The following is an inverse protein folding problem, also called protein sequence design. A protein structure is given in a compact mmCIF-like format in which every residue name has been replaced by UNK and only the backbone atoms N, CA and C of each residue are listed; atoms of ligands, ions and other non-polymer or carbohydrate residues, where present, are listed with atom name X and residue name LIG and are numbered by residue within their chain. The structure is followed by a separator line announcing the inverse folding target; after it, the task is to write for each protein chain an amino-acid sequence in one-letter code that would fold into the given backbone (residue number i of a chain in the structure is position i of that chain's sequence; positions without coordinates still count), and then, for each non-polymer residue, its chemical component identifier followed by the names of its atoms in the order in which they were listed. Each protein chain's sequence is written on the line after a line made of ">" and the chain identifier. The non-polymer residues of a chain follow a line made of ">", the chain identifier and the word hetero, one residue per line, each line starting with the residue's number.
data_IF_797797857572
#
_entry.id   IF_797797857572
#
_cell.length_a   1.000
_cell.length_b   1.000
_cell.length_c   1.000
_cell.angle_alpha   90.00
_cell.angle_beta   90.00
_cell.angle_gamma   90.00
#
_symmetry.space_group_name_H-M   'P 1'
#
loop_
_entity.id
_entity.type
_entity.pdbx_description
1 polymer ?
#
# COMPACT_ATOMS: atom_id res chain seq x y z
N UNK A 1 -25.36 -5.95 -32.62
CA UNK A 1 -25.77 -7.35 -31.46
C UNK A 1 -25.92 -6.28 -29.97
N UNK A 2 -26.28 -6.15 -29.66
CA UNK A 2 -26.04 -5.01 -28.16
C UNK A 2 -25.48 -6.03 -27.47
N UNK A 3 -24.79 -5.02 -26.77
CA UNK A 3 -23.37 -6.13 -25.61
C UNK A 3 -24.49 -4.91 -23.90
N UNK A 4 -24.26 -5.91 -23.58
CA UNK A 4 -24.37 -6.28 -21.57
C UNK A 4 -22.72 -5.46 -21.40
N UNK A 5 -23.11 -4.78 -20.22
CA UNK A 5 -21.67 -4.49 -18.99
C UNK A 5 -21.66 -5.81 -17.94
N UNK A 6 -20.28 -5.85 -18.00
CA UNK A 6 -19.91 -6.92 -16.60
C UNK A 6 -20.78 -6.68 -15.06
N UNK A 7 -21.44 -5.64 -14.89
CA UNK A 7 -21.88 -5.30 -13.56
C UNK A 7 -23.90 -5.36 -14.04
N UNK A 8 -24.23 -5.27 -15.14
CA UNK A 8 -25.30 -5.87 -15.47
C UNK A 8 -25.69 -7.81 -15.85
N UNK A 9 -25.18 -8.34 -15.61
CA UNK A 9 -24.35 -9.48 -15.60
C UNK A 9 -25.92 -10.03 -14.34
N UNK A 10 -26.63 -11.17 -14.69
CA UNK A 10 -27.24 -11.92 -13.69
C UNK A 10 -27.55 -13.21 -13.85
N UNK A 11 -27.93 -14.46 -12.87
CA UNK A 11 -28.17 -15.40 -12.57
C UNK A 11 -29.36 -16.21 -13.35
N UNK A 12 -30.24 -15.28 -13.75
CA UNK A 12 -31.79 -15.04 -13.84
C UNK A 12 -31.32 -15.44 -15.47
N UNK A 13 -30.90 -14.48 -15.83
CA UNK A 13 -30.63 -14.54 -17.47
C UNK A 13 -30.22 -15.73 -18.35
N UNK A 14 -30.27 -16.08 -19.30
CA UNK A 14 -29.93 -17.33 -19.86
C UNK A 14 -28.66 -16.71 -20.59
N UNK A 15 -29.33 -15.57 -21.93
CA UNK A 15 -28.57 -15.27 -22.73
C UNK A 15 -27.51 -14.05 -22.33
N UNK A 16 -26.26 -14.16 -22.82
CA UNK A 16 -25.64 -12.92 -22.40
C UNK A 16 -25.10 -12.63 -23.36
N UNK A 17 -24.16 -11.60 -23.20
CA UNK A 17 -23.91 -11.10 -24.72
C UNK A 17 -22.61 -10.03 -24.11
N UNK A 18 -21.42 -9.95 -24.16
CA UNK A 18 -20.56 -8.69 -23.57
C UNK A 18 -19.41 -8.63 -24.75
N UNK A 19 -18.26 -7.72 -24.43
CA UNK A 19 -17.24 -7.19 -24.75
C UNK A 19 -16.27 -7.04 -23.81
N UNK A 20 -15.28 -7.90 -23.67
CA UNK A 20 -14.13 -7.94 -22.70
C UNK A 20 -13.27 -7.68 -23.26
N UNK A 21 -12.25 -7.32 -22.21
CA UNK A 21 -10.47 -7.25 -22.23
C UNK A 21 -10.23 -8.94 -21.74
N UNK A 22 -9.03 -9.51 -22.61
CA UNK A 22 -8.70 -10.53 -21.36
C UNK A 22 -7.45 -10.06 -20.27
N UNK A 23 -7.41 -9.91 -19.18
CA UNK A 23 -6.28 -8.87 -18.54
C UNK A 23 -5.43 -10.00 -18.23
N UNK A 24 -5.66 -10.89 -17.49
CA UNK A 24 -5.13 -12.65 -17.02
C UNK A 24 -5.56 -13.41 -17.14
N UNK A 25 -4.77 -14.35 -17.49
CA UNK A 25 -5.45 -15.87 -18.46
C UNK A 25 -4.22 -17.08 -17.44
N UNK A 26 -4.88 -17.95 -16.61
CA UNK A 26 -3.38 -19.37 -16.30
C UNK A 26 -4.70 -20.56 -16.26
N UNK A 27 -3.73 -21.77 -16.28
CA UNK A 27 -3.97 -23.07 -16.35
C UNK A 27 -4.41 -22.88 -14.49
N UNK A 28 -5.69 -23.52 -14.51
CA UNK A 28 -6.07 -23.75 -13.09
C UNK A 28 -5.40 -25.85 -12.96
N UNK A 29 -4.63 -26.23 -12.23
CA UNK A 29 -4.28 -27.45 -11.90
C UNK A 29 -4.50 -27.84 -10.48
N UNK A 30 -5.18 -29.10 -10.29
CA UNK A 30 -5.47 -30.02 -9.36
C UNK A 30 -3.54 -30.44 -8.27
N UNK A 31 -3.40 -28.95 -7.11
CA UNK A 31 -2.43 -29.38 -6.82
C UNK A 31 -1.90 -30.36 -6.00
N UNK A 32 -2.36 -31.71 -5.56
CA UNK A 32 -2.24 -32.86 -5.25
C UNK A 32 -2.06 -33.56 -6.42
N UNK A 33 -3.00 -33.74 -7.34
CA UNK A 33 -2.94 -35.23 -8.65
C UNK A 33 -2.12 -34.42 -9.28
N UNK A 34 -1.63 -32.72 -10.09
CA UNK A 34 -1.17 -32.51 -11.19
C UNK A 34 -2.07 -31.70 -12.29
N UNK A 35 -3.26 -32.60 -12.46
CA UNK A 35 -4.48 -32.79 -13.28
C UNK A 35 -4.65 -31.37 -13.94
N UNK A 36 -4.87 -31.21 -14.81
CA UNK A 36 -5.48 -29.64 -15.73
C UNK A 36 -6.64 -30.19 -15.22
N UNK A 37 -7.41 -28.85 -14.94
CA UNK A 37 -8.59 -28.53 -14.41
C UNK A 37 -9.76 -27.54 -15.31
N UNK A 38 -8.51 -26.79 -16.40
CA UNK A 38 -9.16 -25.80 -17.08
C UNK A 38 -8.73 -24.64 -17.22
N UNK A 39 -8.64 -23.31 -18.01
CA UNK A 39 -8.24 -22.19 -18.36
C UNK A 39 -8.99 -21.25 -16.88
N UNK A 40 -8.64 -20.37 -16.28
CA UNK A 40 -9.06 -19.26 -15.30
C UNK A 40 -8.75 -17.86 -16.43
N UNK A 41 -9.20 -16.72 -16.57
CA UNK A 41 -9.50 -15.83 -17.05
C UNK A 41 -10.05 -14.53 -16.04
N UNK A 42 -9.68 -13.13 -15.95
CA UNK A 42 -10.07 -12.32 -15.66
C UNK A 42 -10.24 -11.22 -17.03
N UNK A 43 -11.46 -11.45 -16.90
CA UNK A 43 -12.21 -9.62 -18.38
C UNK A 43 -12.30 -8.82 -17.42
N UNK A 44 -11.93 -7.56 -18.08
CA UNK A 44 -12.33 -6.32 -18.09
C UNK A 44 -13.39 -5.92 -19.05
N UNK A 45 -14.25 -5.00 -18.78
CA UNK A 45 -15.30 -4.07 -19.67
C UNK A 45 -14.91 -2.34 -19.68
N UNK A 46 -15.84 -2.20 -20.24
CA UNK A 46 -15.50 -0.69 -20.89
C UNK A 46 -16.02 0.37 -19.41
N UNK A 47 -16.70 -0.52 -18.36
CA UNK A 47 -16.86 0.23 -16.93
C UNK A 47 -15.53 0.35 -16.10
N UNK A 48 -14.73 -0.83 -16.84
CA UNK A 48 -13.55 -1.20 -16.23
C UNK A 48 -13.93 -2.30 -15.14
N UNK A 49 -15.00 -2.80 -14.81
CA UNK A 49 -15.54 -3.78 -13.80
C UNK A 49 -14.80 -5.15 -14.63
N UNK A 50 -14.30 -6.23 -13.28
CA UNK A 50 -13.82 -7.25 -13.18
C UNK A 50 -14.45 -8.27 -13.16
N UNK A 51 -14.19 -9.53 -14.01
CA UNK A 51 -15.01 -10.82 -13.54
C UNK A 51 -14.29 -11.76 -13.62
N UNK A 52 -14.12 -12.82 -13.36
CA UNK A 52 -13.91 -14.17 -13.00
C UNK A 52 -13.95 -15.14 -14.21
N UNK A 53 -13.49 -15.33 -14.93
CA UNK A 53 -14.19 -16.70 -15.71
C UNK A 53 -13.26 -17.71 -15.69
N UNK A 54 -14.36 -19.05 -15.58
CA UNK A 54 -13.78 -20.45 -15.93
C UNK A 54 -13.69 -21.02 -16.92
N UNK A 55 -13.44 -21.74 -17.98
CA UNK A 55 -13.33 -22.45 -18.90
C UNK A 55 -12.74 -24.12 -18.46
N UNK A 56 -13.46 -25.33 -18.29
CA UNK A 56 -13.18 -26.32 -18.40
C UNK A 56 -12.14 -27.14 -19.13
N UNK A 57 -11.47 -28.18 -18.76
CA UNK A 57 -10.17 -28.86 -20.24
C UNK A 57 -10.88 -29.16 -20.95
N UNK A 58 -12.72 -29.63 -20.89
CA UNK A 58 -12.95 -30.34 -21.88
C UNK A 58 -13.43 -29.15 -23.23
N UNK A 59 -13.63 -27.90 -22.86
CA UNK A 59 -13.96 -26.63 -23.46
C UNK A 59 -12.44 -26.19 -24.06
N UNK A 60 -11.03 -26.15 -23.60
CA UNK A 60 -9.95 -25.56 -24.16
C UNK A 60 -9.53 -25.90 -25.22
N UNK A 61 -9.85 -26.94 -25.73
CA UNK A 61 -10.00 -27.33 -27.08
C UNK A 61 -10.23 -26.09 -28.07
N UNK A 62 -9.46 -25.62 -28.45
CA UNK A 62 -9.86 -24.08 -29.70
C UNK A 62 -9.61 -22.92 -28.93
N UNK A 63 -10.04 -22.89 -28.24
CA UNK A 63 -9.97 -21.41 -27.18
C UNK A 63 -8.92 -20.89 -26.40
N UNK A 64 -8.05 -21.93 -25.96
CA UNK A 64 -7.06 -21.87 -25.26
C UNK A 64 -5.40 -21.18 -26.43
N UNK A 65 -6.02 -21.26 -27.41
CA UNK A 65 -4.78 -20.74 -28.43
C UNK A 65 -5.34 -19.25 -28.97
N UNK A 66 -6.32 -19.18 -29.36
CA UNK A 66 -7.26 -17.96 -29.47
C UNK A 66 -6.94 -17.10 -28.42
N UNK A 67 -7.04 -17.46 -27.20
CA UNK A 67 -7.24 -16.07 -26.03
C UNK A 67 -5.57 -15.89 -25.28
N UNK A 68 -5.50 -14.55 -25.48
CA UNK A 68 -3.97 -14.01 -25.76
C UNK A 68 -4.71 -12.67 -24.51
N UNK A 69 -3.93 -12.56 -23.37
CA UNK A 69 -3.94 -11.46 -22.66
C UNK A 69 -3.65 -10.15 -23.52
N UNK A 70 -4.53 -9.46 -23.13
CA UNK A 70 -4.61 -7.88 -23.60
C UNK A 70 -5.42 -7.76 -24.53
N UNK A 71 -6.05 -8.64 -25.10
CA UNK A 71 -6.50 -8.85 -26.40
C UNK A 71 -8.17 -8.03 -25.79
N UNK A 72 -9.01 -7.79 -27.31
CA UNK A 72 -10.25 -7.55 -27.01
C UNK A 72 -11.27 -9.42 -27.62
N UNK A 73 -12.23 -9.45 -27.28
CA UNK A 73 -12.93 -10.50 -27.69
C UNK A 73 -14.66 -10.15 -27.06
N UNK A 74 -15.54 -10.64 -28.11
CA UNK A 74 -16.95 -10.77 -27.92
C UNK A 74 -17.09 -12.29 -27.54
N UNK A 75 -18.19 -12.20 -25.96
CA UNK A 75 -18.25 -13.49 -26.04
C UNK A 75 -19.69 -13.41 -25.61
N UNK A 76 -20.43 -14.60 -25.90
CA UNK A 76 -21.92 -14.66 -25.75
C UNK A 76 -22.03 -16.28 -25.46
N UNK A 77 -23.54 -16.78 -25.17
CA UNK A 77 -24.12 -17.23 -24.10
C UNK A 77 -23.19 -18.01 -23.14
N UNK A 78 -22.78 -17.44 -22.10
CA UNK A 78 -22.25 -17.96 -21.17
C UNK A 78 -22.98 -18.06 -20.34
N UNK A 79 -22.73 -18.82 -19.22
CA UNK A 79 -23.18 -19.26 -18.07
C UNK A 79 -22.99 -18.32 -16.68
N UNK A 80 -23.81 -17.43 -16.02
CA UNK A 80 -23.40 -16.89 -14.93
C UNK A 80 -23.55 -17.42 -13.68
N UNK A 81 -22.72 -17.38 -12.50
CA UNK A 81 -22.72 -18.05 -11.32
C UNK A 81 -22.71 -16.65 -10.02
N UNK A 82 -23.15 -17.29 -8.94
CA UNK A 82 -23.10 -16.46 -7.64
C UNK A 82 -21.49 -17.28 -6.89
N UNK A 83 -20.86 -17.08 -6.39
CA UNK A 83 -19.81 -17.13 -5.72
C UNK A 83 -21.08 -17.47 -4.20
N UNK A 84 -20.19 -18.75 -3.45
CA UNK A 84 -21.18 -19.26 -2.40
C UNK A 84 -20.70 -18.99 -1.30
N UNK A 85 -19.48 -18.30 -0.82
CA UNK A 85 -18.53 -17.67 -0.17
C UNK A 85 -17.56 -18.19 0.86
N UNK A 86 -17.81 -19.71 0.28
CA UNK A 86 -16.27 -20.24 0.73
C UNK A 86 -14.85 -20.85 0.15
N UNK A 87 -15.54 -19.73 -1.16
CA UNK A 87 -14.12 -19.45 -2.08
C UNK A 87 -13.08 -18.99 -1.25
N UNK A 88 -11.93 -19.59 -1.30
CA UNK A 88 -10.54 -18.39 -0.94
C UNK A 88 -9.48 -18.22 -2.35
N UNK A 89 -8.98 -17.10 -2.25
CA UNK A 89 -8.02 -16.62 -3.00
C UNK A 89 -8.54 -15.97 -4.51
N UNK A 90 -9.78 -16.05 -3.95
CA UNK A 90 -10.65 -14.95 -5.07
C UNK A 90 -9.44 -13.43 -5.79
N UNK A 91 -9.54 -13.40 -7.12
CA UNK A 91 -8.86 -12.77 -8.05
C UNK A 91 -9.30 -11.52 -8.17
N UNK A 92 -10.54 -11.35 -7.75
CA UNK A 92 -11.63 -10.20 -8.14
C UNK A 92 -12.76 -10.32 -6.75
N UNK A 93 -13.00 -8.83 -6.66
CA UNK A 93 -14.30 -9.00 -5.47
C UNK A 93 -15.45 -8.98 -5.88
N UNK A 94 -15.66 -8.96 -7.63
CA UNK A 94 -17.43 -9.12 -8.36
C UNK A 94 -17.76 -10.61 -7.30
N UNK A 95 -18.82 -10.48 -7.29
CA UNK A 95 -20.13 -11.46 -6.58
C UNK A 95 -20.06 -12.38 -7.75
N UNK A 96 -19.93 -12.61 -9.49
CA UNK A 96 -20.18 -13.16 -9.91
C UNK A 96 -19.06 -13.77 -10.66
N UNK A 97 -19.36 -14.90 -11.32
CA UNK A 97 -18.37 -15.74 -12.32
C UNK A 97 -19.39 -16.35 -13.40
N UNK A 98 -18.54 -15.95 -14.43
CA UNK A 98 -18.43 -16.52 -15.75
C UNK A 98 -18.38 -18.06 -15.95
N UNK A 99 -19.21 -19.04 -16.60
CA UNK A 99 -18.62 -20.49 -16.26
C UNK A 99 -18.55 -20.19 -18.36
N UNK A 100 -17.64 -21.36 -19.03
CA UNK A 100 -18.15 -21.80 -20.25
C UNK A 100 -18.38 -22.64 -20.09
N UNK A 101 -19.61 -23.02 -21.34
CA UNK A 101 -19.88 -24.23 -21.69
C UNK A 101 -20.04 -24.93 -23.44
N UNK A 102 -20.77 -25.74 -24.06
CA UNK A 102 -20.58 -25.96 -25.14
C UNK A 102 -21.44 -25.15 -26.05
N UNK A 103 -22.47 -23.79 -25.38
CA UNK A 103 -22.86 -23.15 -26.66
C UNK A 103 -22.03 -21.57 -26.22
N UNK A 104 -21.41 -21.49 -25.72
CA UNK A 104 -20.63 -20.53 -25.37
C UNK A 104 -19.42 -20.07 -26.60
N UNK A 105 -19.59 -18.73 -27.22
CA UNK A 105 -19.15 -18.03 -28.40
C UNK A 105 -18.50 -17.18 -27.79
N UNK A 106 -17.02 -17.05 -28.20
CA UNK A 106 -15.63 -16.55 -28.00
C UNK A 106 -15.40 -16.10 -29.39
N UNK A 107 -15.09 -15.06 -29.72
CA UNK A 107 -14.53 -14.34 -30.95
C UNK A 107 -13.43 -12.91 -30.39
N UNK A 108 -12.60 -12.86 -31.16
CA UNK A 108 -11.87 -11.95 -31.11
C UNK A 108 -12.36 -10.90 -31.91
N UNK A 109 -12.15 -9.77 -31.28
CA UNK A 109 -12.44 -8.39 -31.88
C UNK A 109 -11.41 -7.56 -32.59
N UNK A 110 -11.41 -7.94 -33.83
CA UNK A 110 -10.38 -7.06 -34.58
C UNK A 110 -10.94 -5.52 -35.20
N UNK A 111 -11.58 -5.56 -35.89
CA UNK A 111 -12.63 -4.23 -35.93
C UNK A 111 -13.82 -3.26 -34.89
N UNK A 112 -13.96 -2.31 -35.17
CA UNK A 112 -14.85 -1.10 -34.12
C UNK A 112 -14.02 -1.69 -32.74
N UNK A 113 -12.97 -1.44 -32.23
CA UNK A 113 -12.33 -1.74 -31.29
C UNK A 113 -12.86 -0.77 -30.36
N UNK A 114 -13.55 -1.39 -29.25
CA UNK A 114 -14.28 -0.14 -28.20
C UNK A 114 -13.18 0.59 -27.22
N UNK A 115 -13.43 1.51 -27.09
CA UNK A 115 -12.45 2.48 -26.24
C UNK A 115 -12.68 1.97 -24.80
N UNK A 116 -11.52 0.91 -24.81
CA UNK A 116 -11.41 -0.17 -23.23
C UNK A 116 -10.31 0.23 -22.54
N UNK A 117 -9.96 0.73 -21.39
CA UNK A 117 -8.97 0.69 -20.64
C UNK A 117 -7.83 -1.11 -20.39
N UNK A 118 -7.01 -0.64 -20.31
CA UNK A 118 -5.67 -2.13 -21.05
C UNK A 118 -5.89 -2.57 -19.84
N UNK A 119 -6.16 -1.85 -18.18
CA UNK A 119 -6.07 -2.59 -17.31
C UNK A 119 -6.93 -1.73 -16.08
N UNK A 120 -7.32 -3.15 -15.31
CA UNK A 120 -8.18 -2.45 -14.19
C UNK A 120 -7.06 -2.91 -12.72
N UNK A 121 -7.68 -2.65 -11.57
CA UNK A 121 -6.78 -2.89 -10.58
C UNK A 121 -8.09 -2.37 -9.64
N UNK A 122 -7.66 -3.46 -8.23
CA UNK A 122 -7.88 -3.14 -6.84
C UNK A 122 -6.62 -2.84 -6.09
N UNK A 123 -6.36 -1.47 -6.47
CA UNK A 123 -5.20 -1.21 -5.77
C UNK A 123 -5.40 -0.79 -3.90
N UNK A 124 -4.45 -1.48 -3.40
CA UNK A 124 -4.27 -1.49 -1.74
C UNK A 124 -2.87 -0.51 -1.54
N UNK A 125 -3.20 0.08 -0.49
CA UNK A 125 -1.92 0.73 -0.21
C UNK A 125 -0.83 -0.54 0.48
N UNK A 126 0.67 0.11 0.41
CA UNK A 126 1.40 -1.13 1.08
C UNK A 126 1.24 -0.63 2.67
N UNK A 127 0.66 -0.29 3.39
CA UNK A 127 0.61 0.25 4.41
C UNK A 127 -0.41 -0.72 5.15
N UNK A 128 -1.43 -1.29 4.04
CA UNK A 128 -3.05 -2.03 4.76
C UNK A 128 -2.52 -3.71 4.61
N UNK A 129 -0.85 -4.17 4.14
CA UNK A 129 -0.79 -5.47 3.61
C UNK A 129 -0.83 -6.35 5.18
N UNK A 130 0.03 -5.39 6.15
CA UNK A 130 -0.82 -6.43 7.70
C UNK A 130 -1.67 -7.12 7.60
N UNK A 131 -3.09 -5.91 7.50
CA UNK A 131 -4.36 -6.24 7.41
C UNK A 131 -5.08 -7.49 6.90
N UNK A 132 -4.51 -8.34 5.67
CA UNK A 132 -4.66 -8.98 4.99
C UNK A 132 -3.71 -10.46 5.12
N UNK A 133 -3.26 -10.06 6.33
CA UNK A 133 -2.38 -11.26 6.89
C UNK A 133 -3.31 -12.60 6.97
N UNK A 134 -4.21 -12.32 7.83
CA UNK A 134 -5.23 -13.70 7.94
C UNK A 134 -5.81 -13.55 6.87
N UNK A 135 -6.40 -12.98 6.46
CA UNK A 135 -7.84 -13.03 4.97
C UNK A 135 -7.19 -13.54 3.75
N UNK A 136 -7.48 -14.82 3.53
CA UNK A 136 -7.71 -15.75 2.40
C UNK A 136 -8.63 -15.54 1.58
N UNK A 137 -10.00 -14.76 1.57
CA UNK A 137 -10.64 -14.53 0.84
C UNK A 137 -10.60 -14.30 -1.00
N UNK A 138 -9.52 -13.10 -0.74
CA UNK A 138 -8.86 -12.16 -2.11
C UNK A 138 -7.87 -11.93 -2.18
N UNK A 139 -7.58 -12.26 -3.05
CA UNK A 139 -5.75 -11.82 -3.54
C UNK A 139 -5.91 -10.23 -3.64
N UNK A 140 -4.70 -9.81 -3.54
CA UNK A 140 -4.50 -8.13 -3.43
C UNK A 140 -3.89 -7.74 -4.74
N UNK A 141 -4.25 -6.78 -5.15
CA UNK A 141 -3.19 -5.04 -6.07
C UNK A 141 -2.97 -4.65 -5.30
N UNK A 142 -1.53 -3.84 -5.69
CA UNK A 142 -0.62 -3.50 -5.20
C UNK A 142 0.31 -2.72 -6.15
N UNK A 143 0.64 -1.80 -5.76
CA UNK A 143 1.55 -0.93 -6.32
C UNK A 143 2.79 0.17 -5.76
N UNK A 144 3.91 -0.31 -6.33
CA UNK A 144 4.96 0.40 -5.70
C UNK A 144 6.24 0.88 -5.85
N UNK A 145 7.08 1.14 -5.99
CA UNK A 145 8.29 1.20 -7.06
C UNK A 145 9.18 0.34 -6.44
N UNK A 146 10.43 -0.07 -7.54
CA UNK A 146 11.01 -0.67 -7.11
C UNK A 146 12.31 -0.55 -7.53
N UNK A 147 13.48 -0.64 -6.51
CA UNK A 147 14.74 0.32 -7.12
C UNK A 147 15.37 -0.99 -8.03
N UNK A 148 16.38 -0.89 -8.81
CA UNK A 148 17.04 -1.90 -9.46
C UNK A 148 18.08 -2.56 -9.01
N UNK A 149 18.77 -2.00 -7.93
CA UNK A 149 19.99 -2.34 -6.80
C UNK A 149 19.00 -3.57 -6.09
N UNK A 150 17.83 -3.17 -6.00
CA UNK A 150 17.13 -4.22 -4.94
C UNK A 150 16.07 -5.53 -5.58
N UNK A 151 16.52 -5.59 -6.62
CA UNK A 151 16.31 -6.73 -7.75
C UNK A 151 17.45 -7.72 -7.22
N UNK A 152 16.97 -9.04 -6.67
CA UNK A 152 17.88 -10.34 -6.49
C UNK A 152 17.47 -11.69 -6.94
N UNK A 153 18.47 -11.91 -8.22
CA UNK A 153 17.96 -13.32 -8.95
C UNK A 153 18.61 -14.58 -7.92
N UNK A 154 17.85 -15.51 -7.33
CA UNK A 154 18.46 -16.07 -6.56
C UNK A 154 18.06 -17.74 -7.15
N UNK A 155 19.14 -18.44 -7.84
CA UNK A 155 19.03 -19.79 -7.78
C UNK A 155 19.35 -21.24 -7.37
N UNK A 156 18.33 -21.85 -7.32
CA UNK A 156 18.40 -23.00 -6.18
C UNK A 156 19.23 -23.84 -6.25
N UNK A 157 19.80 -24.46 -6.03
CA UNK A 157 21.37 -25.21 -5.28
C UNK A 157 20.98 -26.40 -5.79
N UNK A 158 19.51 -26.86 -5.70
CA UNK A 158 19.14 -28.13 -5.77
C UNK A 158 18.14 -28.33 -7.26
N UNK A 159 17.85 -27.41 -7.45
CA UNK A 159 16.92 -27.31 -9.18
C UNK A 159 17.43 -25.98 -9.78
N UNK A 160 18.46 -26.25 -10.36
CA UNK A 160 19.10 -25.32 -11.30
C UNK A 160 18.11 -24.41 -12.69
N UNK A 161 17.26 -25.45 -12.69
CA UNK A 161 16.06 -25.17 -13.70
C UNK A 161 15.25 -23.94 -12.81
N UNK A 162 14.99 -24.06 -11.43
CA UNK A 162 14.16 -22.89 -10.72
C UNK A 162 14.80 -21.39 -10.06
N UNK A 163 14.56 -20.61 -10.97
CA UNK A 163 15.29 -19.51 -10.74
C UNK A 163 14.40 -18.51 -9.78
N UNK A 164 14.01 -17.24 -8.77
CA UNK A 164 13.79 -16.79 -7.84
C UNK A 164 14.27 -15.36 -7.95
N UNK A 165 12.96 -14.40 -8.18
CA UNK A 165 13.55 -13.16 -8.34
C UNK A 165 12.54 -13.06 -6.83
N UNK A 166 13.95 -11.82 -5.97
CA UNK A 166 13.31 -10.86 -4.90
C UNK A 166 13.61 -9.96 -5.37
N UNK A 167 12.23 -8.73 -5.18
CA UNK A 167 12.39 -7.60 -4.50
C UNK A 167 11.76 -6.74 -3.89
N UNK A 168 12.31 -5.79 -3.65
CA UNK A 168 11.43 -4.50 -2.00
C UNK A 168 10.54 -3.92 -3.06
N UNK A 169 9.15 -3.67 -2.57
CA UNK A 169 8.18 -2.57 -3.27
C UNK A 169 8.81 -1.20 -2.17
N UNK A 170 7.88 -0.21 -2.88
CA UNK A 170 7.98 1.01 -1.57
C UNK A 170 6.64 2.28 -2.20
N UNK A 171 6.28 2.60 -1.11
CA UNK A 171 4.81 3.81 -1.85
C UNK A 171 5.88 4.95 -2.20
N UNK A 172 7.07 5.10 -1.90
CA UNK A 172 7.40 6.53 -1.73
C UNK A 172 7.57 7.16 -0.23
N UNK A 173 6.98 6.60 0.90
CA UNK A 173 7.74 6.99 2.18
C UNK A 173 8.55 5.68 2.78
N UNK A 174 9.74 6.39 2.94
CA UNK A 174 11.01 5.59 3.65
C UNK A 174 11.02 4.47 4.56
N UNK A 175 9.50 4.47 4.92
CA UNK A 175 9.21 3.51 6.19
C UNK A 175 8.50 2.17 5.80
N UNK A 176 8.46 1.76 4.64
CA UNK A 176 8.00 0.54 4.70
C UNK A 176 8.10 -0.44 3.65
N UNK A 177 8.61 -1.40 3.36
CA UNK A 177 8.99 -2.25 2.23
C UNK A 177 8.89 -3.71 1.82
N UNK A 178 8.11 -3.90 1.11
CA UNK A 178 7.78 -5.51 0.90
C UNK A 178 8.83 -5.65 -0.23
N UNK A 179 8.85 -7.67 0.33
CA UNK A 179 9.71 -8.45 -0.36
C UNK A 179 8.75 -9.13 -1.01
N UNK A 180 8.69 -9.32 -2.73
CA UNK A 180 8.23 -9.79 -3.24
C UNK A 180 9.15 -11.39 -3.11
N UNK A 181 8.29 -12.69 -2.86
CA UNK A 181 9.10 -14.05 -2.84
C UNK A 181 8.33 -14.58 -3.30
N UNK A 182 9.29 -15.95 -4.00
CA UNK A 182 8.22 -17.42 -3.79
C UNK A 182 8.65 -17.94 -2.48
N UNK A 183 8.48 -17.96 -1.51
CA UNK A 183 8.26 -18.18 -0.30
C UNK A 183 9.54 -18.76 0.46
N UNK A 184 9.71 -18.92 2.06
CA UNK A 184 9.42 -18.15 3.04
C UNK A 184 11.09 -18.00 3.71
N UNK A 185 11.76 -17.04 4.57
CA UNK A 185 11.39 -16.94 5.82
C UNK A 185 12.26 -15.74 6.83
N UNK A 186 11.20 -14.76 7.38
CA UNK A 186 11.73 -13.79 8.60
C UNK A 186 10.66 -13.37 9.28
N UNK A 187 10.59 -12.64 10.54
CA UNK A 187 9.87 -11.60 10.78
C UNK A 187 9.72 -10.09 10.18
N UNK A 188 9.61 -10.70 8.57
CA UNK A 188 9.35 -9.66 7.69
C UNK A 188 8.18 -10.11 6.83
N UNK A 189 6.84 -9.28 6.24
CA UNK A 189 5.79 -9.42 5.52
C UNK A 189 6.52 -9.20 3.86
N UNK A 190 6.14 -10.61 3.75
CA UNK A 190 6.07 -11.27 2.12
C UNK A 190 5.28 -11.44 1.36
N UNK A 191 4.59 -10.83 0.26
CA UNK A 191 3.90 -10.99 -1.23
C UNK A 191 4.31 -12.33 -1.93
N UNK A 192 4.12 -13.16 -2.41
CA UNK A 192 4.17 -14.07 -2.64
C UNK A 192 3.09 -14.58 -3.51
N UNK A 193 3.44 -15.28 -5.11
CA UNK A 193 3.21 -15.67 -6.34
C UNK A 193 1.62 -16.34 -6.27
N UNK A 194 1.18 -16.33 -6.72
CA UNK A 194 -0.32 -16.87 -7.53
C UNK A 194 -0.33 -17.34 -8.92
N UNK A 195 -0.88 -17.95 -9.33
CA UNK A 195 -0.99 -17.81 -10.99
C UNK A 195 -1.69 -17.24 -11.99
N UNK A 196 -2.74 -16.43 -10.78
CA UNK A 196 -3.25 -15.12 -11.57
C UNK A 196 -2.32 -14.07 -11.31
N UNK A 197 -0.99 -14.04 -10.37
CA UNK A 197 0.10 -12.89 -10.67
C UNK A 197 0.26 -12.15 -12.04
N UNK A 198 0.29 -10.89 -12.48
CA UNK A 198 0.95 -10.24 -13.35
C UNK A 198 1.92 -9.09 -12.85
N UNK A 199 2.98 -8.83 -13.25
CA UNK A 199 3.54 -7.66 -13.16
C UNK A 199 3.70 -6.74 -14.05
N UNK A 200 3.45 -4.99 -13.80
CA UNK A 200 2.84 -4.50 -14.77
C UNK A 200 4.10 -3.41 -14.78
N UNK A 201 4.81 -3.23 -15.34
CA UNK A 201 6.12 -2.32 -15.29
C UNK A 201 6.48 -0.81 -15.82
N UNK A 202 6.15 -0.01 -15.38
CA UNK A 202 5.33 1.85 -15.91
C UNK A 202 4.34 1.83 -16.93
N UNK A 203 2.94 1.10 -16.23
CA UNK A 203 2.17 1.05 -17.10
C UNK A 203 1.46 2.21 -17.34
N UNK A 204 0.70 3.12 -18.42
CA UNK A 204 -0.19 4.35 -18.33
C UNK A 204 -1.26 4.17 -17.22
N UNK A 205 -1.02 4.40 -16.26
CA UNK A 205 -2.06 4.12 -15.09
C UNK A 205 -1.83 5.23 -14.26
N UNK A 206 -3.01 6.21 -13.71
CA UNK A 206 -3.05 7.46 -12.36
C UNK A 206 -1.76 7.31 -11.43
N UNK A 207 -2.12 6.24 -10.94
CA UNK A 207 -1.67 5.65 -9.57
C UNK A 207 0.34 5.44 -9.92
N UNK A 208 0.57 5.20 -10.89
CA UNK A 208 2.25 5.00 -11.86
C UNK A 208 2.27 6.60 -11.73
N UNK A 209 1.47 7.70 -12.17
CA UNK A 209 1.91 9.09 -12.15
C UNK A 209 1.57 9.63 -10.80
N UNK A 210 0.99 9.22 -9.95
CA UNK A 210 1.06 9.55 -8.86
C UNK A 210 1.91 9.53 -8.03
N UNK A 211 2.79 8.30 -8.11
CA UNK A 211 4.16 8.05 -7.33
C UNK A 211 5.22 8.60 -8.25
N UNK A 212 4.99 8.36 -9.77
CA UNK A 212 6.20 9.38 -10.33
C UNK A 212 6.22 10.88 -10.20
N UNK A 213 5.08 11.31 -10.12
CA UNK A 213 4.83 12.71 -9.31
C UNK A 213 5.59 13.17 -8.14
N UNK A 214 5.21 11.89 -6.89
CA UNK A 214 6.09 12.13 -6.04
C UNK A 214 7.05 11.85 -5.76
N UNK A 215 8.02 11.00 -6.97
CA UNK A 215 9.35 11.44 -7.23
C UNK A 215 9.58 12.50 -7.68
N UNK A 216 9.36 13.21 -8.85
CA UNK A 216 9.63 14.57 -9.32
C UNK A 216 9.82 15.43 -8.00
N UNK A 217 8.64 15.87 -7.25
CA UNK A 217 8.37 16.35 -5.95
C UNK A 217 9.30 15.78 -4.76
N UNK A 218 10.01 14.97 -4.71
CA UNK A 218 10.73 14.09 -3.79
C UNK A 218 12.33 13.43 -4.20
N UNK A 219 12.43 13.99 -5.82
CA UNK A 219 13.61 13.77 -6.15
C UNK A 219 14.80 14.46 -5.41
N UNK A 220 14.83 15.06 -4.69
CA UNK A 220 16.25 15.07 -3.66
C UNK A 220 16.51 14.47 -2.45
N UNK A 221 15.53 13.48 -2.05
CA UNK A 221 15.83 12.11 -1.58
C UNK A 221 16.70 11.28 -2.01
N UNK A 222 17.87 11.07 -2.65
CA UNK A 222 18.69 10.29 -2.71
C UNK A 222 18.99 9.26 -1.36
N UNK A 223 19.18 8.44 -1.18
CA UNK A 223 20.04 7.57 -0.53
C UNK A 223 21.40 7.62 -0.27
N UNK A 224 21.69 9.47 0.47
CA UNK A 224 22.58 10.18 0.98
C UNK A 224 22.29 9.71 2.01
N UNK A 225 22.89 9.00 3.21
CA UNK A 225 22.71 8.73 4.68
C UNK A 225 21.62 9.78 5.30
N UNK A 226 20.36 9.51 5.90
CA UNK A 226 19.41 10.30 6.43
C UNK A 226 20.49 11.37 7.45
N UNK A 227 20.90 12.55 7.36
CA UNK A 227 22.12 13.48 7.80
C UNK A 227 20.81 13.96 8.98
N UNK A 228 21.14 14.09 10.00
CA UNK A 228 20.34 14.80 10.86
C UNK A 228 21.05 16.03 11.06
N UNK A 229 20.27 17.11 10.49
CA UNK A 229 20.93 18.81 11.20
C UNK A 229 20.11 19.27 12.59
N UNK A 230 21.12 19.94 13.28
CA UNK A 230 21.05 20.14 14.68
C UNK A 230 20.50 21.63 14.04
N UNK A 231 19.90 22.57 15.08
CA UNK A 231 19.44 23.14 14.96
C UNK A 231 20.07 24.35 14.46
N UNK A 232 21.33 24.43 15.15
CA UNK A 232 22.46 25.75 14.64
C UNK A 232 22.84 25.29 13.19
N UNK A 233 23.08 23.89 12.80
CA UNK A 233 23.43 24.17 11.45
C UNK A 233 22.45 24.37 10.45
N UNK A 234 21.28 24.26 10.85
CA UNK A 234 19.66 24.52 9.85
C UNK A 234 19.89 25.72 9.69
N UNK A 235 20.22 26.48 10.68
CA UNK A 235 20.57 28.60 10.56
C UNK A 235 21.54 28.52 9.63
N UNK A 236 22.65 27.63 9.26
CA UNK A 236 23.75 28.05 8.34
C UNK A 236 23.96 27.49 7.25
N UNK A 237 22.90 26.84 6.76
CA UNK A 237 22.46 26.18 5.75
C UNK A 237 22.41 27.61 4.58
N UNK A 238 23.34 26.76 3.66
CA UNK A 238 23.41 27.73 2.29
C UNK A 238 22.12 27.37 0.98
N UNK A 239 23.18 28.19 -0.05
CA UNK A 239 21.32 28.20 -1.31
C UNK A 239 21.41 27.21 -1.87
N UNK A 240 22.30 26.01 -1.59
CA UNK A 240 22.21 24.78 -1.87
C UNK A 240 21.44 23.93 -1.76
N UNK A 241 20.77 24.32 0.01
CA UNK A 241 19.87 23.70 0.03
C UNK A 241 18.29 23.78 0.33
N UNK A 242 17.89 25.09 -0.53
CA UNK A 242 16.68 25.76 -1.19
C UNK A 242 15.60 24.25 -1.66
N UNK A 243 14.64 23.91 -1.04
CA UNK A 243 13.57 23.21 -1.77
C UNK A 243 14.20 21.52 -1.25
N UNK A 244 15.13 21.85 -0.75
CA UNK A 244 16.23 20.12 -0.53
C UNK A 244 15.53 20.07 1.33
N UNK A 245 15.36 18.44 1.37
CA UNK A 245 14.36 17.94 2.17
C UNK A 245 15.71 17.42 3.10
N UNK A 246 15.67 18.02 4.36
CA UNK A 246 16.20 17.86 5.50
C UNK A 246 15.61 17.27 6.53
N UNK A 247 16.22 16.71 7.78
CA UNK A 247 15.96 15.86 8.92
C UNK A 247 16.17 16.39 10.50
N UNK A 248 15.98 16.81 11.26
CA UNK A 248 15.66 17.45 12.36
C UNK A 248 15.13 16.68 13.41
N UNK A 249 15.53 16.29 14.43
CA UNK A 249 15.44 15.53 15.71
C UNK A 249 15.13 16.92 17.25
N UNK A 250 13.82 17.63 16.77
CA UNK A 250 14.07 18.39 17.96
C UNK A 250 12.79 18.61 19.03
N UNK A 251 12.36 19.05 20.35
CA UNK A 251 11.25 19.15 20.89
C UNK A 251 10.23 20.47 21.23
N UNK A 252 9.27 20.17 20.79
CA UNK A 252 8.22 21.14 20.90
C UNK A 252 8.11 21.53 22.06
N UNK A 253 8.74 22.94 22.66
CA UNK A 253 9.19 23.36 23.64
C UNK A 253 7.60 24.32 23.95
N UNK A 254 6.91 24.94 22.93
CA UNK A 254 6.17 25.78 23.04
C UNK A 254 4.89 25.53 21.75
N UNK A 255 3.92 25.98 22.00
CA UNK A 255 2.98 25.79 21.59
C UNK A 255 2.34 27.25 20.84
N UNK A 256 2.36 27.97 19.66
CA UNK A 256 1.78 29.75 19.77
C UNK A 256 0.45 29.52 19.90
N UNK A 257 -0.55 30.13 21.06
CA UNK A 257 -1.62 30.14 20.89
C UNK A 257 -2.22 31.52 20.07
N UNK A 258 -1.11 32.25 20.17
CA UNK A 258 -1.84 33.75 20.05
C UNK A 258 -2.44 34.04 18.47
N UNK A 259 -1.63 33.48 17.59
CA UNK A 259 -1.39 33.06 16.24
C UNK A 259 -2.46 32.59 15.89
N UNK A 260 -3.36 32.85 14.53
CA UNK A 260 -4.67 32.20 13.72
C UNK A 260 -4.34 30.63 13.84
N UNK A 261 -4.53 29.48 14.27
CA UNK A 261 -4.39 28.47 13.93
C UNK A 261 -4.72 27.40 13.29
N UNK A 262 -5.69 28.65 12.05
CA UNK A 262 -5.59 28.13 10.92
C UNK A 262 -5.40 28.68 9.52
N UNK A 263 -5.75 28.79 8.43
CA UNK A 263 -5.53 29.85 7.33
C UNK A 263 -6.87 29.11 6.09
N UNK A 264 -7.09 30.06 5.12
CA UNK A 264 -7.89 30.03 4.36
C UNK A 264 -7.15 29.72 3.25
N UNK A 265 -7.49 28.82 2.20
CA UNK A 265 -7.12 28.42 1.25
C UNK A 265 -8.14 27.77 -0.11
N UNK A 266 -7.38 27.87 -1.59
CA UNK A 266 -8.42 27.72 -2.67
C UNK A 266 -7.90 26.34 -3.26
N UNK A 267 -9.05 25.35 -2.59
CA UNK A 267 -8.86 24.19 -3.27
C UNK A 267 -8.61 24.06 -4.20
N UNK A 268 -8.63 24.84 -5.67
CA UNK A 268 -8.49 24.51 -6.88
C UNK A 268 -6.34 24.58 -7.06
N UNK A 269 -6.63 25.40 -6.41
CA UNK A 269 -4.79 26.47 -6.53
C UNK A 269 -4.08 25.77 -5.27
N UNK A 270 -4.29 25.22 -3.67
CA UNK A 270 -3.90 25.27 -2.60
C UNK A 270 -2.57 26.66 -2.61
N UNK A 271 -3.27 27.56 -2.82
CA UNK A 271 -2.52 29.06 -2.05
C UNK A 271 -3.40 29.71 -1.33
N UNK A 272 -2.98 30.16 -0.02
CA UNK A 272 -3.46 30.42 0.79
C UNK A 272 -4.06 31.85 0.25
N UNK A 273 -5.72 32.20 0.72
CA UNK A 273 -6.73 32.97 0.57
C UNK A 273 -7.01 34.84 1.28
N UNK A 274 -6.70 35.55 0.44
CA UNK A 274 -6.55 36.45 1.62
C UNK A 274 -7.57 37.38 1.64
N UNK A 275 -8.44 37.73 2.42
CA UNK A 275 -9.81 38.80 2.49
C UNK A 275 -9.32 40.30 1.44
N UNK A 276 -9.78 40.98 0.39
CA UNK A 276 -9.90 41.70 -0.34
C UNK A 276 -10.78 42.23 -0.59
N UNK A 277 -11.24 43.72 -0.14
CA UNK A 277 -12.89 44.08 -0.26
C UNK A 277 -13.86 43.44 0.08
N UNK A 278 -13.75 42.77 1.45
CA UNK A 278 -14.72 41.38 2.34
C UNK A 278 -14.68 40.34 1.57
N UNK A 279 -14.06 39.89 0.75
CA UNK A 279 -13.93 38.67 -0.26
C UNK A 279 -12.80 38.28 0.05
N UNK A 280 -12.87 36.66 0.02
CA UNK A 280 -11.83 35.48 -0.09
C UNK A 280 -11.26 35.77 -1.44
N UNK A 281 -10.09 36.33 -1.62
CA UNK A 281 -9.42 36.27 -3.08
C UNK A 281 -8.10 35.35 -2.94
N UNK A 282 -8.05 34.56 -3.95
CA UNK A 282 -6.84 33.87 -4.47
C UNK A 282 -5.33 34.59 -4.62
N UNK A 283 -4.36 34.76 -4.42
CA UNK A 283 -3.31 35.42 -4.46
C UNK A 283 -2.74 35.06 -5.98
N UNK A 284 -2.81 33.71 -6.57
CA UNK A 284 -2.43 32.84 -7.48
C UNK A 284 -3.24 33.11 -8.92
N UNK A 285 -4.53 33.05 -8.66
CA UNK A 285 -5.76 32.95 -9.76
C UNK A 285 -6.63 34.29 -9.62
N UNK A 286 -6.36 35.38 -8.44
CA UNK A 286 -7.40 36.38 -8.53
C UNK A 286 -8.62 35.90 -8.38
N UNK A 287 -9.48 34.78 -8.21
CA UNK A 287 -11.13 34.87 -8.41
C UNK A 287 -11.20 34.86 -6.74
N UNK A 288 -12.60 35.19 -6.52
CA UNK A 288 -13.22 35.20 -5.33
C UNK A 288 -13.50 33.99 -4.80
N UNK A 289 -13.69 33.60 -3.70
CA UNK A 289 -13.49 32.38 -3.19
C UNK A 289 -15.10 32.90 -2.26
N UNK A 290 -16.30 32.33 -2.84
CA UNK A 290 -17.16 32.25 -0.93
C UNK A 290 -16.68 31.31 -0.41
N UNK A 291 -16.52 30.43 -0.55
CA UNK A 291 -16.12 29.16 0.58
C UNK A 291 -14.57 29.00 0.22
N UNK A 292 -13.53 29.42 0.94
CA UNK A 292 -12.14 28.88 1.03
C UNK A 292 -12.46 27.69 2.02
N UNK A 293 -10.94 26.76 1.52
CA UNK A 293 -10.73 25.65 2.44
C UNK A 293 -10.13 25.84 3.83
N UNK A 294 -10.38 25.23 4.88
CA UNK A 294 -9.40 25.77 6.24
C UNK A 294 -8.13 24.81 6.86
N UNK A 295 -7.24 25.08 6.32
CA UNK A 295 -6.14 24.01 7.02
C UNK A 295 -5.38 24.71 8.32
N UNK A 296 -5.10 23.75 8.96
CA UNK A 296 -4.39 24.01 10.07
C UNK A 296 -2.57 24.64 10.05
N UNK A 297 -2.59 26.08 10.88
CA UNK A 297 -1.35 26.82 10.76
C UNK A 297 -0.90 26.76 12.12
N UNK A 298 -0.53 25.86 12.69
CA UNK A 298 0.19 25.54 14.26
C UNK A 298 1.25 25.97 14.02
N UNK A 299 1.38 27.29 15.10
CA UNK A 299 2.97 27.48 14.78
C UNK A 299 3.73 27.05 16.34
N UNK A 300 4.51 26.57 16.32
CA UNK A 300 5.41 25.88 16.93
C UNK A 300 6.90 26.25 17.36
N UNK A 301 7.45 26.35 18.32
CA UNK A 301 8.83 26.95 18.80
C UNK A 301 9.24 25.42 19.74
N UNK A 302 10.23 24.88 18.78
CA UNK A 302 11.02 24.03 18.69
C UNK A 302 12.03 24.31 18.82
N UNK A 303 13.39 23.16 19.83
CA UNK A 303 14.54 22.91 20.53
C UNK A 303 15.12 22.08 20.28
N UNK A 304 16.58 21.95 19.89
CA UNK A 304 17.24 20.81 20.73
C UNK A 304 18.47 21.39 21.11
N UNK A 305 19.38 20.42 21.70
CA UNK A 305 20.96 20.94 21.88
C UNK A 305 21.70 22.01 21.62
N UNK A 306 21.33 22.43 20.81
CA UNK A 306 22.12 23.57 19.69
C UNK A 306 21.18 24.68 19.68
N UNK A 307 20.24 24.97 19.76
CA UNK A 307 19.13 26.05 19.80
C UNK A 307 18.14 25.94 19.56
N UNK A 308 17.15 27.15 19.46
CA UNK A 308 15.45 27.38 18.96
C UNK A 308 15.32 26.98 17.62
N UNK A 309 14.24 26.77 16.72
CA UNK A 309 13.85 26.82 15.64
C UNK A 309 12.39 26.58 15.47
N UNK A 310 11.68 27.97 15.15
CA UNK A 310 10.01 28.07 15.04
C UNK A 310 9.74 27.01 13.81
N UNK A 311 8.55 26.34 13.91
CA UNK A 311 8.54 25.04 12.75
C UNK A 311 6.62 25.55 12.67
N UNK A 312 6.25 26.01 11.79
CA UNK A 312 4.54 25.08 11.52
C UNK A 312 4.49 23.54 11.12
N UNK A 313 3.64 23.21 11.66
CA UNK A 313 3.33 21.80 11.32
C UNK A 313 2.31 21.62 10.18
N UNK A 314 2.57 20.72 9.24
CA UNK A 314 1.92 20.55 8.29
C UNK A 314 0.14 19.81 8.54
N UNK A 315 -1.10 20.58 7.77
CA UNK A 315 -2.00 20.13 8.05
C UNK A 315 -2.28 18.60 7.96
N UNK A 316 -2.08 18.03 7.09
CA UNK A 316 -2.53 16.47 6.77
C UNK A 316 -1.61 15.65 8.15
N UNK A 317 -0.80 16.35 9.09
CA UNK A 317 0.14 15.92 10.08
C UNK A 317 -1.06 15.44 11.63
N UNK A 318 -1.08 17.14 11.95
CA UNK A 318 -2.20 17.15 12.75
C UNK A 318 -3.54 16.65 12.78
N UNK A 319 -4.01 16.56 11.48
CA UNK A 319 -5.36 15.73 11.32
C UNK A 319 -4.56 13.98 11.27
N UNK A 320 -3.51 13.58 11.23
CA UNK A 320 -3.32 12.19 11.55
C UNK A 320 -3.04 12.24 13.10
N UNK A 321 -2.82 13.40 13.48
CA UNK A 321 -2.14 12.90 15.12
C UNK A 321 -3.53 13.12 15.66
N UNK A 322 -4.05 14.02 15.68
CA UNK A 322 -5.58 14.53 16.51
C UNK A 322 -6.99 13.34 16.25
N UNK A 323 -6.52 13.35 14.49
CA UNK A 323 -7.99 12.48 14.12
C UNK A 323 -9.52 13.55 13.88
N UNK A 324 -8.89 14.92 13.67
CA UNK A 324 -9.48 15.84 13.84
C UNK A 324 -9.27 17.40 12.72
N UNK A 325 -10.30 17.16 11.49
CA UNK A 325 -10.16 18.26 10.60
C UNK A 325 -10.01 19.94 11.31
N UNK A 326 -9.87 20.75 10.99
CA UNK A 326 -10.38 22.27 11.42
C UNK A 326 -11.71 22.60 11.30
N UNK A 327 -13.18 22.04 10.53
CA UNK A 327 -14.32 21.78 10.98
C UNK A 327 -14.57 21.04 12.41
N UNK A 328 -13.95 20.17 12.59
CA UNK A 328 -14.57 19.58 13.66
C UNK A 328 -14.06 20.39 14.99
N UNK A 329 -12.69 20.91 14.96
CA UNK A 329 -12.37 21.86 16.47
C UNK A 329 -13.00 23.04 16.34
N UNK A 330 -13.33 23.54 15.16
CA UNK A 330 -14.38 25.26 15.46
C UNK A 330 -15.43 24.53 15.22
N UNK A 331 -15.98 23.20 15.00
CA UNK A 331 -17.71 23.67 16.10
C UNK A 331 -17.48 22.73 17.65
N UNK A 332 -16.59 22.26 18.26
CA UNK A 332 -16.18 22.11 18.89
C UNK A 332 -16.45 23.28 20.21
N UNK A 333 -15.36 24.12 19.54
CA UNK A 333 -15.38 25.17 19.93
C UNK A 333 -16.47 26.84 19.89
N UNK A 334 -17.66 26.11 18.90
CA UNK A 334 -18.78 26.64 18.72
C UNK A 334 -19.63 26.45 19.96
N UNK A 335 -19.80 24.86 19.94
CA UNK A 335 -20.52 24.23 21.29
C UNK A 335 -20.05 24.60 22.33
N UNK A 336 -18.49 24.71 22.82
CA UNK A 336 -18.19 25.28 23.81
C UNK A 336 -18.35 26.92 24.08
N UNK A 337 -19.23 27.42 23.48
CA UNK A 337 -19.42 28.76 23.49
C UNK A 337 -18.13 29.85 23.41
N UNK A 338 -17.14 29.25 22.58
CA UNK A 338 -15.90 30.34 22.60
C UNK A 338 -15.08 29.90 21.00
N UNK A 339 -16.13 30.36 19.95
CA UNK A 339 -15.63 29.99 18.28
C UNK A 339 -13.53 30.60 18.51
N UNK A 340 -13.72 31.47 19.29
CA UNK A 340 -12.28 32.15 18.97
C UNK A 340 -11.33 31.27 19.78
N UNK A 341 -11.77 30.46 20.74
CA UNK A 341 -10.50 29.45 21.60
C UNK A 341 -9.40 28.65 20.65
N UNK A 342 -8.24 28.72 21.28
CA UNK A 342 -7.17 28.11 20.95
C UNK A 342 -7.49 26.74 21.19
N UNK A 343 -7.45 25.69 19.93
CA UNK A 343 -7.96 24.21 20.33
C UNK A 343 -7.14 23.27 21.57
N UNK A 344 -7.79 23.00 22.67
CA UNK A 344 -6.94 22.63 23.82
C UNK A 344 -6.07 21.61 23.14
N UNK A 345 -6.69 20.47 22.30
CA UNK A 345 -5.82 19.08 21.59
C UNK A 345 -4.58 19.54 20.57
N UNK A 346 -4.27 20.92 20.27
CA UNK A 346 -3.00 21.34 19.30
C UNK A 346 -2.04 21.48 20.52
N UNK A 347 -2.26 21.74 21.70
CA UNK A 347 -1.39 21.85 22.91
C UNK A 347 -1.09 20.83 23.51
N UNK A 348 -1.27 19.60 23.02
CA UNK A 348 -0.67 18.22 23.23
C UNK A 348 0.40 17.82 22.48
N UNK A 349 0.33 18.80 21.30
CA UNK A 349 1.89 18.75 21.17
C UNK A 349 3.02 18.94 21.68
N UNK A 350 2.82 19.85 22.94
CA UNK A 350 4.22 20.54 23.50
C UNK A 350 4.89 19.56 24.40
N UNK A 351 6.09 19.68 24.65
CA UNK A 351 6.56 18.37 25.21
C UNK A 351 6.86 16.93 24.82
N UNK A 352 6.37 17.05 23.40
CA UNK A 352 6.80 16.03 22.53
C UNK A 352 8.25 16.25 22.07
N UNK A 353 9.03 14.94 21.75
CA UNK A 353 10.09 15.02 20.78
C UNK A 353 9.72 14.43 19.47
N UNK A 354 9.95 15.27 18.25
CA UNK A 354 9.96 14.39 16.72
C UNK A 354 10.91 14.85 15.69
N UNK A 355 10.69 13.85 15.04
CA UNK A 355 11.50 13.62 13.86
C UNK A 355 10.78 14.47 12.49
N UNK A 356 11.76 15.99 12.30
CA UNK A 356 10.93 16.51 11.61
C UNK A 356 11.48 16.33 10.02
N UNK A 357 11.16 16.40 8.99
CA UNK A 357 11.63 16.78 7.62
C UNK A 357 11.13 18.10 7.68
N UNK A 358 12.04 19.08 7.07
CA UNK A 358 12.18 20.32 6.93
C UNK A 358 12.63 20.70 5.71
N UNK A 359 11.77 21.47 4.66
CA UNK A 359 12.09 21.83 3.27
C UNK A 359 12.05 23.69 3.32
N UNK A 360 13.99 23.94 3.17
CA UNK A 360 14.23 25.09 3.21
C UNK A 360 13.37 26.28 2.63
N UNK A 361 12.95 27.29 2.15
CA UNK A 361 12.13 28.02 1.33
C UNK A 361 13.89 29.20 0.57
N UNK A 362 13.30 29.87 -0.15
CA UNK A 362 14.43 30.78 -0.80
C UNK A 362 14.05 31.94 0.44
N UNK A 363 13.01 32.32 1.20
CA UNK A 363 12.95 33.09 1.92
C UNK A 363 13.99 32.63 3.33
N UNK A 364 13.84 31.26 3.70
CA UNK A 364 14.66 31.31 4.89
C UNK A 364 15.99 31.25 4.32
N UNK A 365 16.82 31.23 3.17
CA UNK A 365 18.16 30.74 3.44
C UNK A 365 18.51 32.31 2.46
N UNK A 366 18.08 33.22 1.74
CA UNK A 366 17.95 34.05 1.51
C UNK A 366 17.39 35.85 2.11
N UNK A 367 16.26 35.35 2.50
CA UNK A 367 15.70 37.28 3.66
C UNK A 367 16.29 36.33 5.07
N UNK A 368 16.71 35.01 5.77
CA UNK A 368 16.83 35.17 6.31
C UNK A 368 15.56 34.85 7.43
N UNK A 369 14.66 34.15 6.84
CA UNK A 369 13.06 34.25 7.64
C UNK A 369 13.36 33.03 8.73
N UNK A 370 13.31 33.11 9.56
CA UNK A 370 13.37 32.01 11.18
C UNK A 370 12.40 31.11 11.11
N UNK A 371 11.23 31.37 10.29
CA UNK A 371 10.28 30.32 10.76
C UNK A 371 9.72 29.35 9.23
N UNK A 372 10.27 28.10 9.74
CA UNK A 372 10.26 26.71 8.73
C UNK A 372 8.78 26.02 8.85
N UNK A 373 8.57 25.33 7.42
CA UNK A 373 7.71 24.48 7.33
C UNK A 373 8.14 23.43 6.81
N UNK A 374 7.24 22.35 7.77
CA UNK A 374 7.76 20.80 8.40
C UNK A 374 6.54 20.30 6.86
N UNK A 375 7.50 19.36 6.18
CA UNK A 375 6.53 18.78 5.57
C UNK A 375 6.19 17.33 5.91
N UNK A 376 7.00 16.27 6.68
CA UNK A 376 6.34 15.18 7.31
C UNK A 376 6.93 15.09 8.76
N UNK A 377 6.34 15.22 9.77
CA UNK A 377 6.91 14.47 11.40
C UNK A 377 6.82 12.94 11.37
N UNK A 378 7.84 12.76 11.82
CA UNK A 378 7.75 11.04 12.57
C UNK A 378 6.86 11.16 13.63
N UNK A 379 6.24 10.23 14.32
CA UNK A 379 5.19 10.03 15.45
C UNK A 379 6.64 10.27 16.47
N UNK A 380 5.74 10.89 17.88
CA UNK A 380 6.67 10.92 19.27
C UNK A 380 7.25 10.24 19.15
N UNK A 381 8.67 10.02 19.60
CA UNK A 381 9.51 8.90 20.35
C UNK A 381 8.82 8.44 21.32
N UNK A 382 7.92 8.78 22.23
CA UNK A 382 7.45 8.27 22.95
C UNK A 382 6.50 7.22 23.16
N UNK A 383 6.09 7.53 21.65
CA UNK A 383 5.17 6.14 20.88
C UNK A 383 5.97 4.68 20.08
N UNK A 384 7.09 4.85 20.53
CA UNK A 384 7.67 4.11 19.95
C UNK A 384 8.37 3.36 21.48
N UNK A 385 7.76 1.77 21.76
CA UNK A 385 7.94 1.05 23.00
C UNK A 385 9.74 0.91 22.90
N UNK A 386 10.05 1.36 23.70
CA UNK A 386 11.65 1.10 24.04
C UNK A 386 11.64 -0.72 24.72
N UNK A 387 11.65 -1.37 23.50
CA UNK A 387 12.31 -2.84 23.76
C UNK A 387 13.82 -2.82 23.18
N UNK A 388 14.73 -2.10 24.53
CA UNK A 388 15.66 -2.47 24.65
C UNK A 388 15.42 -3.97 25.81
N UNK A 389 15.73 -4.99 25.17
CA UNK A 389 16.09 -5.97 25.72
C UNK A 389 17.30 -6.14 27.22
N UNK A 390 16.89 -5.19 28.33
CA UNK A 390 17.99 -5.14 29.64
C UNK A 390 18.60 -6.56 29.84
N UNK A 391 19.84 -7.05 29.65
CA UNK A 391 19.51 -8.17 30.40
C UNK A 391 19.61 -8.37 31.92
N UNK A 392 18.30 -9.04 32.33
CA UNK A 392 17.98 -9.81 33.57
C UNK A 392 18.30 -10.78 33.68
N UNK A 393 18.84 -11.33 34.28
CA UNK A 393 19.32 -12.51 35.13
C UNK A 393 17.72 -13.60 35.64
N UNK A 394 17.74 -14.72 34.33
CA UNK A 394 16.74 -15.41 35.12
C UNK A 394 17.15 -16.37 36.49
N UNK A 395 15.99 -16.27 37.54
CA UNK A 395 16.10 -17.53 38.54
C UNK A 395 14.47 -18.29 37.51
N UNK A 396 15.09 -19.69 37.79
CA UNK A 396 14.81 -21.03 37.66
C UNK A 396 13.26 -21.17 38.76
N UNK A 397 11.96 -22.00 38.18
CA UNK A 397 11.43 -23.00 38.57
C UNK A 397 10.24 -22.03 39.55
N UNK A 398 8.85 -22.78 39.15
CA UNK A 398 8.16 -24.46 39.50
C UNK A 398 7.19 -24.39 38.33
N UNK A 399 6.54 -25.51 38.28
CA UNK A 399 5.06 -25.55 37.24
C UNK A 399 4.33 -26.20 38.75
N UNK A 400 3.01 -25.50 39.13
CA UNK A 400 2.05 -26.20 39.93
C UNK A 400 0.85 -25.91 39.24
N UNK A 401 0.20 -27.15 38.85
CA UNK A 401 -1.34 -26.98 38.48
C UNK A 401 -2.41 -26.85 39.68
N UNK A 402 -3.37 -26.28 39.96
CA UNK A 402 -4.52 -26.23 40.75
C UNK A 402 -5.59 -26.10 40.03
N UNK A 403 -6.55 -27.50 40.45
CA UNK A 403 -7.83 -27.96 40.24
C UNK A 403 -8.56 -27.02 40.77
N UNK A 404 -9.89 -26.76 40.96
CA UNK A 404 -11.52 -26.51 41.59
C UNK A 404 -12.00 -27.46 40.93
N UNK A 405 -12.79 -28.81 40.84
CA UNK A 405 -14.00 -29.12 41.74
C UNK A 405 -14.39 -28.05 41.30
N UNK A 406 -16.56 -28.41 41.15
CA UNK A 406 -17.15 -29.94 41.36
C UNK A 406 -18.25 -29.56 41.06
N UNK A 407 -18.75 -30.36 40.25
CA UNK A 407 -20.30 -31.12 39.99
C UNK A 407 -20.90 -32.16 39.67
N UNK A 408 -21.14 -33.28 40.05
CA UNK A 408 -21.66 -34.57 39.88
C UNK A 408 -22.75 -35.04 39.48
N UNK A 409 -22.82 -35.71 38.40
CA UNK A 409 -23.95 -37.11 38.01
C UNK A 409 -23.88 -37.76 37.09
N UNK A 410 -23.26 -39.25 37.29
CA UNK A 410 -23.88 -40.17 36.46
C UNK A 410 -23.91 -40.13 34.79
N UNK A 411 -23.28 -40.82 34.36
CA UNK A 411 -23.55 -42.00 33.48
C UNK A 411 -22.43 -42.76 32.81
N UNK A 412 -22.48 -44.17 33.09
CA UNK A 412 -21.22 -45.47 32.73
C UNK A 412 -21.44 -45.07 31.02
N UNK A 413 -20.52 -45.33 30.57
CA UNK A 413 -20.22 -46.34 29.61
C UNK A 413 -18.77 -46.66 29.07
N UNK A 414 -17.97 -47.71 29.27
CA UNK A 414 -17.12 -48.17 28.95
C UNK A 414 -17.01 -48.57 27.32
N UNK A 415 -16.10 -48.62 26.51
CA UNK A 415 -14.85 -49.52 26.88
C UNK A 415 -14.03 -48.55 25.49
N UNK A 416 -12.55 -48.52 25.90
CA UNK A 416 -11.56 -48.73 24.88
C UNK A 416 -10.99 -48.61 23.39
N UNK A 417 -9.81 -47.81 23.27
CA UNK A 417 -8.88 -48.15 21.97
C UNK A 417 -7.13 -47.52 22.37
N UNK A 418 -7.09 -48.36 22.01
CA UNK A 418 -5.46 -48.62 21.87
C UNK A 418 -4.00 -47.18 21.69
N UNK A 419 -2.72 -48.18 22.47
CA UNK A 419 -1.80 -47.06 22.58
C UNK A 419 -0.45 -46.92 21.25
N UNK A 420 -0.01 -45.54 20.92
CA UNK A 420 0.80 -44.88 20.60
C UNK A 420 1.74 -46.85 19.48
N UNK A 421 2.66 -46.19 18.30
CA UNK A 421 4.24 -46.44 18.26
C UNK A 421 5.07 -45.43 17.67
N UNK A 422 5.80 -44.62 18.53
CA UNK A 422 7.50 -43.57 17.68
C UNK A 422 7.65 -43.52 16.37
N UNK A 423 8.39 -42.43 16.63
CA UNK A 423 9.60 -42.04 15.91
C UNK A 423 9.89 -40.53 16.05
N UNK A 424 10.96 -40.61 16.88
CA UNK A 424 12.34 -39.92 16.60
C UNK A 424 12.88 -39.21 16.11
N UNK A 425 13.43 -38.02 17.21
CA UNK A 425 14.32 -37.30 16.91
C UNK A 425 15.87 -37.13 16.74
N UNK A 426 16.11 -35.93 15.26
CA UNK A 426 17.46 -36.42 15.11
C UNK A 426 17.68 -35.05 14.69
N UNK A 427 18.58 -33.97 15.14
CA UNK A 427 18.57 -32.70 14.43
C UNK A 427 19.69 -32.61 13.92
N UNK A 428 20.62 -31.75 12.91
CA UNK A 428 21.76 -31.59 12.35
C UNK A 428 22.11 -29.80 12.18
N UNK A 429 23.38 -29.88 11.92
CA UNK A 429 23.73 -28.50 12.55
C UNK A 429 24.17 -27.17 11.13
N UNK A 430 24.60 -26.42 11.68
CA UNK A 430 24.47 -25.09 10.89
C UNK A 430 26.10 -25.03 9.88
N UNK A 431 25.78 -25.07 8.84
CA UNK A 431 27.61 -24.33 8.32
C UNK A 431 27.15 -23.15 7.28
N UNK A 432 27.83 -22.13 7.47
CA UNK A 432 28.40 -21.12 6.95
C UNK A 432 28.43 -20.98 5.88
N UNK A 433 27.70 -19.79 5.03
CA UNK A 433 27.88 -19.69 3.79
C UNK A 433 28.86 -18.73 3.02
N UNK A 434 29.30 -18.71 2.30
CA UNK A 434 30.70 -18.10 1.93
C UNK A 434 29.68 -17.36 -0.01
N UNK A 435 29.82 -16.30 0.39
CA UNK A 435 29.16 -14.69 -0.96
C UNK A 435 30.35 -15.33 -1.61
N UNK A 436 30.03 -14.99 -3.41
CA UNK A 436 30.73 -14.84 -4.50
C UNK A 436 30.36 -13.75 -5.14
N UNK A 437 31.02 -12.71 -4.91
CA UNK A 437 30.46 -11.67 -6.31
C UNK A 437 30.41 -12.04 -7.69
N UNK A 438 29.69 -12.02 -8.90
CA UNK A 438 30.23 -12.40 -10.13
C UNK A 438 29.89 -11.22 -10.89
N UNK A 439 30.78 -10.62 -11.41
CA UNK A 439 31.03 -9.56 -12.14
C UNK A 439 29.99 -9.85 -13.67
N UNK A 440 29.12 -9.50 -14.47
CA UNK A 440 28.30 -9.85 -15.58
C UNK A 440 28.98 -8.79 -16.57
N UNK A 441 29.95 -9.28 -17.76
CA UNK A 441 29.98 -9.33 -18.81
C UNK A 441 29.30 -9.23 -19.92
N UNK A 442 29.38 -8.02 -20.56
CA UNK A 442 27.82 -7.74 -21.75
C UNK A 442 28.38 -8.64 -23.06
N UNK A 443 27.24 -9.42 -23.54
CA UNK A 443 27.24 -10.24 -24.37
C UNK A 443 26.02 -11.29 -24.61
N UNK A 444 25.05 -10.87 -25.20
CA UNK A 444 23.71 -11.85 -25.88
C UNK A 444 23.56 -13.01 -25.31
N UNK A 445 22.00 -13.12 -25.17
CA UNK A 445 20.87 -14.25 -25.75
C UNK A 445 20.20 -14.32 -24.94
N UNK A 446 18.85 -13.77 -25.15
CA UNK A 446 17.36 -14.77 -25.23
C UNK A 446 16.37 -14.92 -23.71
N UNK A 447 16.10 -13.73 -23.11
CA UNK A 447 14.25 -13.78 -22.60
C UNK A 447 13.41 -12.71 -22.62
N UNK A 448 12.29 -12.94 -23.11
CA UNK A 448 11.77 -11.63 -23.87
C UNK A 448 11.05 -10.90 -22.85
N UNK A 449 11.87 -9.66 -22.27
CA UNK A 449 11.25 -8.71 -21.79
C UNK A 449 10.42 -7.91 -22.88
N UNK A 450 9.59 -7.57 -22.97
CA UNK A 450 8.73 -6.64 -23.58
C UNK A 450 8.64 -5.68 -22.79
N UNK A 451 9.32 -4.79 -23.30
CA UNK A 451 9.51 -2.71 -23.29
C UNK A 451 7.78 -2.58 -23.98
N UNK A 452 7.05 -1.57 -23.33
CA UNK A 452 6.17 -0.76 -23.85
C UNK A 452 6.25 0.19 -23.20
#
# INVERSE_FOLDING_TARGET
>A
MTFNTLLSLTTEKIVWSVRVRAQAGWKGINRKTNEFKGFNIIFIDEQSCRIHAFMSEKLCHGFAEDLKEGQLYSLSNFKVHQYKGDEINRCVRNEKHIYFDNQTQFQKIVTDVPLMKEYAFDLFDLQDIPKFLNDNRFLIDVVGMCQKSAVTCLVSAEEPSKSRVKFKLYDGSSRQTYSVMQCLANQEIYLTNYPAMRFYINPNHYSVSKIQKSMILGTEDKDEDATFFTVKQIKQLGKDYIQKSILCKVTVKKVDEQCNWFDNFHIKCENEVTIVDGRNRCAHCKRNLPYPDKRFRVCTICADETGVLPIIFPDDEIKRITGKDVYDLENENREAGDEKRFPPVLKEFQCKQYIMTLMPSKENIENQSTMYIAKKPCDPLEMLGNHNPVEELSPYIEEISMNTEFDSTKNNMSYSSPPTLKSTNRTRGRKNKLSVKIELDDGDHVSKVKKS
#
